data_IF_685091406495
#
_entry.id   IF_685091406495
#
_cell.length_a   1.000
_cell.length_b   1.000
_cell.length_c   1.000
_cell.angle_alpha   90.00
_cell.angle_beta   90.00
_cell.angle_gamma   90.00
#
_symmetry.space_group_name_H-M   'P 1'
#
loop_
_entity.id
_entity.type
_entity.pdbx_description
1 polymer ?
#
# COMPACT_ATOMS: atom_id res chain seq x y z
N UNK A 1 -19.11 -29.94 24.76
CA UNK A 1 -18.71 -28.66 25.44
C UNK A 1 -19.26 -27.52 24.73
N UNK A 2 -19.60 -26.81 25.38
CA UNK A 2 -21.00 -26.00 25.48
C UNK A 2 -20.75 -24.70 25.37
N UNK A 3 -21.01 -24.00 24.20
CA UNK A 3 -21.24 -22.08 23.81
C UNK A 3 -21.22 -21.54 25.10
N UNK A 4 -20.77 -21.11 25.67
CA UNK A 4 -21.10 -19.28 26.03
C UNK A 4 -20.00 -18.05 25.47
N UNK A 5 -21.36 -17.82 24.65
CA UNK A 5 -21.25 -16.47 23.56
C UNK A 5 -21.36 -15.65 25.12
N UNK A 6 -20.59 -14.92 25.38
CA UNK A 6 -21.14 -13.40 26.09
C UNK A 6 -21.74 -12.70 25.47
N UNK A 7 -23.08 -12.46 25.84
CA UNK A 7 -23.92 -11.30 24.87
C UNK A 7 -23.67 -10.07 25.33
N UNK A 8 -22.51 -9.77 25.00
CA UNK A 8 -22.25 -7.79 25.01
C UNK A 8 -23.29 -7.24 24.34
N UNK A 9 -23.92 -6.34 25.93
CA UNK A 9 -25.49 -5.27 25.70
C UNK A 9 -24.35 -4.11 24.42
N UNK A 10 -24.67 -4.41 23.31
CA UNK A 10 -23.89 -3.14 21.89
C UNK A 10 -25.92 -2.52 22.21
N UNK A 11 -25.84 -1.26 21.79
CA UNK A 11 -26.73 -0.83 21.96
C UNK A 11 -27.34 -0.88 20.39
N UNK A 12 -28.54 -1.41 20.76
CA UNK A 12 -30.05 -2.02 19.65
C UNK A 12 -30.00 -0.57 18.33
N UNK A 13 -29.03 0.18 17.73
CA UNK A 13 -28.80 0.60 17.02
C UNK A 13 -29.50 -0.40 15.69
N UNK A 14 -30.32 0.03 15.43
CA UNK A 14 -31.42 -0.98 14.37
C UNK A 14 -30.50 -1.81 12.83
N UNK A 15 -29.95 -2.90 13.16
CA UNK A 15 -29.17 -3.32 12.49
C UNK A 15 -29.81 -3.97 10.99
N UNK A 16 -29.69 -3.11 10.00
CA UNK A 16 -30.28 -3.69 8.77
C UNK A 16 -29.78 -5.07 8.26
N UNK A 17 -31.25 -5.52 7.67
CA UNK A 17 -30.61 -6.76 7.42
C UNK A 17 -29.74 -6.92 6.68
N UNK A 18 -28.61 -6.17 6.11
CA UNK A 18 -27.55 -6.16 5.22
C UNK A 18 -26.64 -6.62 6.16
N UNK A 19 -26.56 -6.16 7.30
CA UNK A 19 -25.67 -6.44 8.83
C UNK A 19 -25.28 -7.42 9.28
N UNK A 20 -25.23 -9.06 8.56
CA UNK A 20 -24.92 -10.08 9.21
C UNK A 20 -24.04 -10.85 9.08
N UNK A 21 -23.42 -11.81 9.40
CA UNK A 21 -22.51 -12.74 9.37
C UNK A 21 -22.71 -14.02 8.93
N UNK A 22 -22.00 -13.79 7.66
CA UNK A 22 -22.51 -15.09 6.35
C UNK A 22 -21.87 -16.14 6.83
N UNK A 23 -20.86 -16.34 7.69
CA UNK A 23 -20.08 -17.35 7.93
C UNK A 23 -19.54 -18.09 9.48
N UNK A 24 -20.31 -17.25 10.39
CA UNK A 24 -19.94 -17.02 11.50
C UNK A 24 -18.83 -16.22 12.29
N UNK A 25 -18.24 -16.61 13.51
CA UNK A 25 -17.26 -15.87 14.10
C UNK A 25 -15.72 -16.39 13.14
N UNK A 26 -14.83 -15.37 13.16
CA UNK A 26 -13.78 -15.65 12.69
C UNK A 26 -12.50 -15.63 13.83
N UNK A 27 -11.27 -16.89 13.67
CA UNK A 27 -10.68 -16.39 14.43
C UNK A 27 -9.58 -15.27 13.70
N UNK A 28 -9.32 -13.91 14.60
CA UNK A 28 -8.68 -13.10 14.14
C UNK A 28 -7.26 -13.02 14.03
N UNK A 29 -6.68 -13.85 15.17
CA UNK A 29 -5.33 -14.50 15.83
C UNK A 29 -4.58 -15.20 14.14
N UNK A 30 -5.67 -15.98 13.80
CA UNK A 30 -5.04 -16.71 12.91
C UNK A 30 -5.21 -16.75 12.08
N UNK A 31 -6.33 -15.22 11.78
CA UNK A 31 -6.16 -14.66 10.20
C UNK A 31 -5.43 -13.56 9.85
N UNK A 32 -4.76 -12.66 10.70
CA UNK A 32 -3.99 -11.80 10.42
C UNK A 32 -2.76 -12.19 10.62
N UNK A 33 -2.12 -13.66 11.00
CA UNK A 33 -1.09 -14.18 11.17
C UNK A 33 -0.69 -14.34 9.24
N UNK A 34 -1.83 -15.58 8.48
CA UNK A 34 -1.89 -16.20 7.80
C UNK A 34 -1.88 -14.82 6.15
N UNK A 35 -2.49 -13.56 6.48
CA UNK A 35 -2.48 -12.71 5.91
C UNK A 35 -1.38 -12.15 5.61
N UNK A 36 -0.48 -11.97 6.48
CA UNK A 36 0.94 -11.54 7.06
C UNK A 36 1.90 -12.33 5.88
N UNK A 37 1.45 -13.56 6.47
CA UNK A 37 2.71 -14.74 5.72
C UNK A 37 2.32 -14.61 4.51
N UNK A 38 1.18 -14.13 3.52
CA UNK A 38 0.92 -13.82 2.33
C UNK A 38 1.17 -12.85 1.86
N UNK A 39 1.23 -11.96 2.22
CA UNK A 39 2.25 -10.98 2.26
C UNK A 39 3.20 -10.60 2.14
N UNK A 40 4.04 -11.25 3.16
CA UNK A 40 5.76 -11.30 3.54
C UNK A 40 5.90 -12.09 1.39
N UNK A 41 5.14 -13.11 1.18
CA UNK A 41 5.41 -14.05 0.08
C UNK A 41 5.64 -13.12 -1.30
N UNK A 42 4.33 -12.10 -1.42
CA UNK A 42 4.35 -12.00 -2.59
C UNK A 42 5.19 -10.62 -2.29
N UNK A 43 5.88 -10.10 -1.35
CA UNK A 43 6.92 -8.85 -1.18
C UNK A 43 8.23 -9.91 -1.46
N UNK A 44 8.04 -10.79 -1.20
CA UNK A 44 9.79 -11.33 -1.28
C UNK A 44 10.09 -11.95 -2.74
N UNK A 45 8.66 -12.31 -3.27
CA UNK A 45 8.58 -12.69 -5.05
C UNK A 45 8.82 -11.33 -5.64
N UNK A 46 8.19 -10.41 -5.34
CA UNK A 46 8.43 -9.22 -6.67
C UNK A 46 9.89 -8.49 -6.07
N UNK A 47 10.59 -8.35 -4.78
CA UNK A 47 11.85 -8.12 -4.32
C UNK A 47 12.85 -8.79 -5.37
N UNK A 48 12.63 -10.34 -5.50
CA UNK A 48 13.97 -10.93 -6.37
C UNK A 48 13.24 -11.00 -7.59
N UNK A 49 12.17 -10.73 -8.24
CA UNK A 49 12.00 -10.52 -9.49
C UNK A 49 12.24 -9.14 -10.21
N UNK A 50 12.28 -7.96 -9.22
CA UNK A 50 12.62 -6.58 -9.59
C UNK A 50 14.04 -6.33 -9.24
N UNK A 51 14.78 -7.21 -8.50
CA UNK A 51 16.20 -6.74 -7.87
C UNK A 51 16.07 -5.54 -6.90
N UNK A 52 15.00 -5.18 -6.80
CA UNK A 52 14.07 -3.68 -5.52
C UNK A 52 13.45 -4.23 -4.71
N UNK A 53 14.09 -3.56 -3.17
CA UNK A 53 13.52 -3.60 -2.17
C UNK A 53 12.30 -2.36 -1.98
N UNK A 54 10.75 -3.01 -2.52
CA UNK A 54 9.95 -1.74 -2.27
C UNK A 54 9.33 -1.75 -0.71
N UNK A 55 9.98 -2.16 -0.19
CA UNK A 55 9.99 -1.50 1.47
C UNK A 55 10.53 -0.76 1.86
N UNK A 56 11.73 -0.68 1.57
CA UNK A 56 12.97 0.18 2.19
C UNK A 56 13.16 1.30 0.78
N UNK A 57 12.08 1.29 -0.26
CA UNK A 57 12.34 1.77 -1.58
C UNK A 57 13.64 2.19 -1.98
N UNK A 58 14.55 0.90 -2.24
CA UNK A 58 15.62 0.91 -2.50
C UNK A 58 15.86 -0.12 -3.59
N UNK A 59 17.09 0.21 -4.41
CA UNK A 59 17.14 -1.35 -5.56
C UNK A 59 18.25 -1.96 -4.30
N UNK A 60 18.18 -3.32 -5.15
CA UNK A 60 19.11 -4.17 -4.44
C UNK A 60 20.76 -4.01 -4.62
N UNK A 61 21.34 -4.29 -3.53
CA UNK A 61 22.76 -4.32 -3.88
C UNK A 61 23.28 -5.41 -4.43
N UNK A 62 24.25 -5.37 -5.52
CA UNK A 62 24.87 -6.64 -6.22
C UNK A 62 24.85 -6.79 -7.37
N UNK A 63 25.43 -7.63 -8.04
CA UNK A 63 24.82 -8.00 -9.50
C UNK A 63 23.88 -8.64 -10.11
N UNK A 64 22.96 -7.89 -9.55
CA UNK A 64 21.21 -8.35 -10.10
C UNK A 64 21.08 -8.21 -11.30
N UNK A 65 19.51 -9.14 -11.54
CA UNK A 65 19.36 -9.05 -13.50
C UNK A 65 19.11 -7.33 -13.46
N UNK A 66 18.34 -6.47 -12.84
CA UNK A 66 18.16 -4.91 -13.28
C UNK A 66 19.26 -3.98 -12.29
N UNK A 67 19.36 -2.91 -13.42
CA UNK A 67 20.04 -2.02 -12.85
C UNK A 67 19.27 -0.68 -12.65
N UNK A 68 19.12 -0.19 -11.56
CA UNK A 68 18.41 0.57 -10.87
C UNK A 68 18.78 1.65 -10.93
N UNK A 69 18.35 3.25 -11.42
CA UNK A 69 19.19 4.18 -11.41
C UNK A 69 17.77 5.16 -11.05
N UNK A 70 18.18 6.18 -9.86
CA UNK A 70 17.02 7.39 -9.56
C UNK A 70 17.33 8.31 -10.62
N UNK A 71 16.31 9.04 -11.59
CA UNK A 71 15.60 9.99 -12.39
C UNK A 71 15.01 11.35 -12.26
N UNK A 72 15.35 12.12 -12.18
CA UNK A 72 14.52 13.40 -11.89
C UNK A 72 13.19 13.17 -12.49
N UNK A 73 12.12 13.57 -11.58
CA UNK A 73 10.49 13.46 -12.32
C UNK A 73 9.93 14.26 -13.23
N UNK A 74 10.81 15.40 -13.61
CA UNK A 74 10.64 15.95 -14.62
C UNK A 74 11.67 15.62 -16.10
N UNK A 75 12.21 14.77 -16.14
CA UNK A 75 13.07 14.11 -16.79
C UNK A 75 11.97 12.15 -17.77
N UNK A 76 10.95 12.02 -16.84
CA UNK A 76 10.01 11.24 -17.10
C UNK A 76 8.55 11.53 -17.20
N UNK A 77 8.36 10.71 -18.58
CA UNK A 77 6.95 10.81 -19.06
C UNK A 77 5.84 10.97 -17.31
N UNK A 78 5.28 12.28 -17.86
CA UNK A 78 3.56 12.47 -17.21
C UNK A 78 3.10 11.33 -16.78
N UNK A 79 3.05 10.34 -17.56
CA UNK A 79 2.36 8.86 -17.11
C UNK A 79 2.86 8.30 -15.96
N UNK A 80 4.16 8.27 -15.72
CA UNK A 80 5.29 7.92 -14.37
C UNK A 80 4.74 8.14 -13.23
N UNK A 81 4.45 9.59 -13.36
CA UNK A 81 4.69 10.43 -12.07
C UNK A 81 3.52 10.54 -11.49
N UNK A 82 2.25 11.12 -12.18
CA UNK A 82 0.65 12.01 -12.42
C UNK A 82 0.00 10.72 -12.50
N UNK A 83 0.01 9.35 -12.19
CA UNK A 83 -0.56 8.05 -12.13
C UNK A 83 -0.48 7.08 -11.41
N UNK A 84 -1.59 6.92 -10.59
CA UNK A 84 -1.55 5.71 -10.21
C UNK A 84 -2.98 4.92 -10.83
N UNK A 85 -2.87 3.53 -10.93
CA UNK A 85 -3.75 2.50 -11.41
C UNK A 85 -3.89 1.72 -10.10
N UNK A 86 -5.20 2.19 -9.57
CA UNK A 86 -6.06 1.50 -8.63
C UNK A 86 -7.46 -0.25 -9.20
N UNK A 87 -6.86 -1.20 -9.33
CA UNK A 87 -7.41 -1.99 -9.90
C UNK A 87 -8.12 -1.61 -11.59
N UNK A 88 -8.71 -1.49 -12.25
CA UNK A 88 -9.66 -0.51 -13.11
C UNK A 88 -9.59 0.90 -13.39
N UNK A 89 -9.57 1.51 -12.44
CA UNK A 89 -9.05 2.91 -12.45
C UNK A 89 -8.04 3.63 -12.42
N UNK A 90 -7.82 4.59 -13.48
CA UNK A 90 -6.32 5.28 -13.53
C UNK A 90 -6.68 6.92 -12.57
N UNK A 91 -6.35 6.83 -11.34
CA UNK A 91 -6.10 8.14 -10.74
C UNK A 91 -5.04 9.25 -11.10
N UNK A 92 -5.52 10.58 -11.46
CA UNK A 92 -4.76 10.97 -11.71
C UNK A 92 -3.83 11.55 -10.47
N UNK A 93 -2.82 11.39 -9.75
CA UNK A 93 -2.14 12.34 -8.54
C UNK A 93 -2.12 13.99 -9.81
N UNK A 94 -3.05 14.69 -8.73
CA UNK A 94 -2.73 16.09 -8.99
C UNK A 94 -1.65 16.50 -8.23
N UNK A 95 -0.23 16.71 -9.30
CA UNK A 95 0.60 17.16 -8.50
C UNK A 95 0.32 18.47 -7.91
N UNK A 96 0.45 18.70 -6.19
CA UNK A 96 0.24 19.76 -5.48
C UNK A 96 1.76 20.37 -5.98
N UNK A 97 2.24 22.01 -6.84
CA UNK A 97 2.97 22.49 -6.64
C UNK A 97 3.33 22.75 -5.26
N UNK A 98 4.65 22.23 -5.37
CA UNK A 98 6.03 22.16 -4.48
C UNK A 98 6.57 23.93 -4.83
N UNK A 99 5.60 24.70 -3.85
CA UNK A 99 6.54 26.14 -4.35
C UNK A 99 7.97 26.10 -3.61
N UNK A 100 8.68 26.33 -4.82
CA UNK A 100 10.18 26.49 -4.71
C UNK A 100 10.42 27.76 -4.42
N UNK A 101 10.33 28.42 -2.97
CA UNK A 101 10.77 29.36 -2.85
C UNK A 101 12.09 29.72 -3.09
N UNK A 102 12.25 30.43 -4.64
CA UNK A 102 13.87 30.57 -4.54
C UNK A 102 13.61 32.23 -4.06
N UNK A 103 14.49 31.68 -3.32
CA UNK A 103 15.17 33.32 -2.29
C UNK A 103 16.30 33.93 -3.72
N UNK A 104 16.06 34.65 -4.58
CA UNK A 104 16.84 35.37 -5.45
C UNK A 104 17.25 35.86 -4.51
N UNK A 105 18.93 35.98 -3.86
CA UNK A 105 19.43 36.96 -3.29
C UNK A 105 20.19 37.87 -4.74
N UNK A 106 19.80 39.03 -4.76
CA UNK A 106 20.68 40.10 -5.53
C UNK A 106 22.39 40.44 -5.06
N UNK A 107 22.84 40.39 -6.26
CA UNK A 107 24.65 40.83 -6.55
C UNK A 107 24.17 42.41 -6.04
N UNK A 108 25.75 43.13 -6.33
CA UNK A 108 26.95 42.57 -5.37
C UNK A 108 26.79 43.04 -4.18
#
# INVERSE_FOLDING_TARGET
MERLVSRGTHPVLARSSACRSLFGPVDHEELSRELQTRLAELNAEDRNRWDYDFQQDVPLRGPGRLQWTEVDGESVPAFYRETVQVGRCRLVLTSRPVQVAVAVSPPP
#
